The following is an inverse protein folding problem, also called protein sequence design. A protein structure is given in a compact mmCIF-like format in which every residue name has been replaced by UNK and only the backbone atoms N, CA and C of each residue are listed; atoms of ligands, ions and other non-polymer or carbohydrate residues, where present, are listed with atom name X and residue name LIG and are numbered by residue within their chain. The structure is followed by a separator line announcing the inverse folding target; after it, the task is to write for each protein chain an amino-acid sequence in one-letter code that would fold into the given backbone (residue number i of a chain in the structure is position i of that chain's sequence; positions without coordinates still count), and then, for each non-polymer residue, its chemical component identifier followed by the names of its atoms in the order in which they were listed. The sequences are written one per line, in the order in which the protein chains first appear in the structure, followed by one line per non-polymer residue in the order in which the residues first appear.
data_IF_164958574155
#
_entry.id   IF_164958574155
#
_cell.length_a   1.000
_cell.length_b   1.000
_cell.length_c   1.000
_cell.angle_alpha   90.00
_cell.angle_beta   90.00
_cell.angle_gamma   90.00
#
_symmetry.space_group_name_H-M   'P 1'
#
loop_
_entity.id
_entity.type
_entity.pdbx_description
1 polymer ?
#
# COMPACT_ATOMS: atom_id res chain seq x y z
N UNK A 1 -30.29 -13.91 -60.69
CA UNK A 1 -29.50 -12.68 -60.09
C UNK A 1 -28.97 -13.40 -58.64
N UNK A 2 -27.58 -13.32 -58.36
CA UNK A 2 -27.02 -14.17 -57.38
C UNK A 2 -26.40 -13.09 -56.22
N UNK A 3 -27.23 -12.88 -55.47
CA UNK A 3 -26.83 -11.76 -54.21
C UNK A 3 -25.76 -12.92 -53.58
N UNK A 4 -24.33 -11.88 -53.62
CA UNK A 4 -23.29 -12.27 -53.22
C UNK A 4 -23.37 -11.24 -51.38
N UNK A 5 -23.10 -12.15 -50.37
CA UNK A 5 -23.04 -11.16 -49.06
C UNK A 5 -21.62 -11.24 -48.94
N UNK A 6 -20.98 -10.42 -48.85
CA UNK A 6 -19.70 -9.89 -48.11
C UNK A 6 -19.93 -10.10 -46.75
N UNK A 7 -19.34 -10.58 -45.78
CA UNK A 7 -19.35 -11.01 -44.75
C UNK A 7 -17.93 -10.26 -43.98
N UNK A 8 -18.31 -9.05 -43.66
CA UNK A 8 -17.08 -7.65 -43.18
C UNK A 8 -16.81 -8.44 -41.93
N UNK A 9 -15.65 -9.11 -41.51
CA UNK A 9 -15.18 -9.57 -40.50
C UNK A 9 -14.75 -8.15 -39.40
N UNK A 10 -15.19 -8.21 -38.65
CA UNK A 10 -14.86 -6.53 -37.77
C UNK A 10 -13.98 -7.21 -36.26
N UNK A 11 -12.10 -7.03 -37.09
CA UNK A 11 -11.65 -7.80 -36.21
C UNK A 11 -11.42 -6.33 -35.43
N UNK A 12 -11.80 -6.67 -34.33
CA UNK A 12 -11.30 -5.91 -32.97
C UNK A 12 -9.67 -6.26 -32.47
N UNK A 13 -9.36 -4.79 -32.82
CA UNK A 13 -7.77 -5.38 -32.61
C UNK A 13 -7.93 -4.69 -30.86
N UNK A 14 -7.82 -5.49 -29.92
CA UNK A 14 -7.45 -5.66 -28.21
C UNK A 14 -5.98 -4.83 -28.43
N UNK A 15 -5.97 -3.71 -27.90
CA UNK A 15 -4.72 -3.06 -27.75
C UNK A 15 -4.52 -3.83 -26.18
N UNK A 16 -3.66 -4.45 -26.56
CA UNK A 16 -2.84 -5.21 -25.29
C UNK A 16 -2.32 -3.93 -24.68
N UNK A 17 -2.70 -3.35 -24.02
CA UNK A 17 -1.68 -2.42 -23.06
C UNK A 17 -0.52 -3.24 -22.10
N UNK A 18 0.52 -3.38 -22.38
CA UNK A 18 1.63 -3.61 -22.07
C UNK A 18 2.00 -2.85 -21.02
N UNK A 19 2.14 -3.23 -19.53
CA UNK A 19 2.64 -2.46 -18.77
C UNK A 19 4.09 -2.06 -18.62
N UNK A 20 4.48 -0.67 -18.54
CA UNK A 20 5.25 -0.14 -18.93
C UNK A 20 6.29 0.76 -17.66
N UNK A 21 7.31 0.33 -17.52
CA UNK A 21 7.71 1.39 -16.34
C UNK A 21 8.18 3.26 -17.50
N UNK A 22 7.84 3.84 -16.56
CA UNK A 22 8.36 5.52 -17.52
C UNK A 22 9.31 5.96 -17.28
N UNK A 23 9.72 5.71 -15.47
CA UNK A 23 10.60 6.32 -14.96
C UNK A 23 10.85 5.16 -13.95
N UNK A 24 12.98 5.16 -13.38
CA UNK A 24 13.34 4.18 -12.66
C UNK A 24 14.09 5.00 -11.86
N UNK A 25 14.12 5.03 -10.62
CA UNK A 25 15.05 6.19 -10.04
C UNK A 25 15.85 5.02 -8.67
N UNK A 26 16.91 4.99 -8.31
CA UNK A 26 17.88 4.79 -7.68
C UNK A 26 17.08 5.90 -6.07
N UNK A 27 16.98 5.49 -4.57
CA UNK A 27 16.68 5.62 -3.61
C UNK A 27 18.23 5.56 -2.79
N UNK A 28 17.95 6.58 -1.85
CA UNK A 28 19.17 6.64 -0.78
C UNK A 28 19.33 5.40 0.18
N UNK A 29 20.40 5.08 0.39
CA UNK A 29 20.57 3.98 1.24
C UNK A 29 19.97 4.62 2.98
N UNK A 30 19.62 5.47 3.04
CA UNK A 30 19.04 6.26 4.07
C UNK A 30 17.55 5.68 4.82
N UNK A 31 16.88 5.17 2.74
CA UNK A 31 15.25 4.48 2.53
C UNK A 31 15.46 3.56 2.01
N UNK A 32 16.28 2.31 2.54
CA UNK A 32 16.68 1.13 1.42
C UNK A 32 15.72 0.45 1.76
N UNK A 33 15.05 0.43 3.42
CA UNK A 33 13.66 -0.18 3.35
C UNK A 33 12.35 0.55 3.15
N UNK A 34 12.35 1.10 2.24
CA UNK A 34 11.07 2.29 1.97
C UNK A 34 10.41 1.15 1.80
N UNK A 35 9.12 1.92 2.56
CA UNK A 35 7.41 0.87 3.01
C UNK A 35 6.80 2.35 2.83
N UNK A 36 5.34 2.25 2.25
CA UNK A 36 4.37 3.45 1.76
C UNK A 36 4.56 4.33 1.27
N UNK A 37 3.71 4.70 0.14
CA UNK A 37 4.00 5.95 -0.62
C UNK A 37 2.96 7.17 -0.22
N UNK A 38 2.87 8.13 -0.36
CA UNK A 38 1.84 9.23 -0.02
C UNK A 38 2.39 10.70 -0.92
N UNK A 39 1.52 11.42 -1.06
CA UNK A 39 1.88 12.62 -1.70
C UNK A 39 1.17 13.92 -1.13
N UNK A 40 2.40 14.65 -0.78
CA UNK A 40 1.72 16.01 -0.10
C UNK A 40 2.65 17.45 -0.87
N UNK A 41 2.02 17.98 -0.92
CA UNK A 41 2.76 19.31 -1.58
C UNK A 41 3.52 18.86 -3.12
N UNK A 42 3.08 17.73 -3.73
CA UNK A 42 3.60 18.12 -4.95
C UNK A 42 5.18 16.40 -4.58
N UNK A 43 5.40 16.53 -3.41
CA UNK A 43 6.19 15.78 -2.57
C UNK A 43 5.97 14.37 -2.29
N UNK A 44 6.56 13.36 -3.11
CA UNK A 44 6.16 11.97 -2.26
C UNK A 44 6.86 11.50 -1.13
N UNK A 45 6.16 11.15 -0.08
CA UNK A 45 6.54 11.09 0.77
C UNK A 45 6.45 9.46 1.17
N UNK A 46 7.68 8.75 1.81
CA UNK A 46 7.77 7.94 2.69
C UNK A 46 8.82 7.28 4.05
N UNK A 47 8.78 6.33 4.05
CA UNK A 47 9.58 5.72 5.70
C UNK A 47 9.73 4.58 5.23
N UNK A 48 10.92 3.84 6.19
CA UNK A 48 11.45 2.86 6.12
C UNK A 48 10.58 1.78 7.08
N UNK A 49 10.74 0.61 6.92
CA UNK A 49 9.59 -0.71 7.61
C UNK A 49 10.29 -0.35 8.86
N UNK A 50 10.55 -1.76 9.51
CA UNK A 50 11.25 -2.25 10.64
C UNK A 50 12.67 -1.77 11.24
N UNK A 51 12.46 -1.35 12.45
CA UNK A 51 14.04 -0.98 13.29
C UNK A 51 14.57 0.41 12.99
N UNK A 52 14.15 1.40 11.85
CA UNK A 52 14.62 2.95 11.86
C UNK A 52 14.22 3.75 12.65
N UNK A 53 14.84 4.81 12.16
CA UNK A 53 14.19 5.93 12.98
C UNK A 53 13.00 6.12 12.47
N UNK A 54 12.05 7.18 13.60
CA UNK A 54 10.63 7.14 13.04
C UNK A 54 10.92 8.41 12.87
N UNK A 55 10.82 8.18 11.24
CA UNK A 55 10.65 9.52 10.44
C UNK A 55 10.18 8.95 9.08
N UNK A 56 9.23 10.27 8.32
CA UNK A 56 9.12 10.55 7.27
C UNK A 56 9.76 11.58 6.30
N UNK A 57 10.44 10.72 4.91
CA UNK A 57 11.22 11.32 4.13
C UNK A 57 10.42 12.06 2.72
N UNK A 58 10.60 13.36 2.74
CA UNK A 58 10.45 13.93 1.79
C UNK A 58 10.91 13.78 0.11
N UNK A 59 10.35 13.19 -0.79
CA UNK A 59 11.04 13.02 -1.83
C UNK A 59 10.62 13.93 -3.14
N UNK A 60 11.56 14.38 -4.03
CA UNK A 60 11.31 14.83 -5.27
C UNK A 60 11.00 13.79 -6.16
N UNK A 61 10.26 14.21 -7.22
CA UNK A 61 10.25 12.82 -8.07
C UNK A 61 10.92 11.99 -8.76
N UNK A 62 12.55 12.23 -8.66
CA UNK A 62 13.80 11.59 -8.80
C UNK A 62 13.97 10.83 -7.40
N UNK A 63 13.55 10.60 -6.81
CA UNK A 63 13.82 9.74 -5.08
C UNK A 63 14.39 10.44 -4.74
N UNK A 64 15.17 12.06 -5.08
CA UNK A 64 16.18 12.71 -3.96
C UNK A 64 15.39 13.13 -2.59
N UNK A 65 15.52 12.67 -1.38
CA UNK A 65 15.20 12.94 -0.05
C UNK A 65 15.22 15.01 0.02
N UNK A 66 14.57 15.62 -0.10
CA UNK A 66 14.91 17.19 0.10
C UNK A 66 14.66 17.73 1.27
N UNK A 67 13.57 16.85 2.19
CA UNK A 67 13.16 17.23 3.39
C UNK A 67 13.09 15.56 4.92
N UNK A 68 13.47 15.75 5.52
CA UNK A 68 13.10 14.66 7.11
C UNK A 68 12.44 15.69 8.13
N UNK A 69 11.49 14.41 8.32
CA UNK A 69 10.62 14.99 9.38
C UNK A 69 10.78 13.69 10.67
N UNK A 70 11.32 13.94 11.27
CA UNK A 70 11.44 12.91 12.89
C UNK A 70 10.21 13.20 13.43
N UNK A 71 9.83 11.65 14.01
CA UNK A 71 8.50 12.18 14.63
C UNK A 71 8.66 11.43 16.04
N UNK A 72 8.50 12.60 16.94
CA UNK A 72 8.81 12.39 18.52
C UNK A 72 7.84 11.56 18.95
N UNK A 73 8.24 10.94 20.04
CA UNK A 73 6.94 10.18 21.41
C UNK A 73 6.95 9.30 20.59
N UNK A 74 7.15 8.69 19.34
CA UNK A 74 7.01 7.47 19.02
C UNK A 74 7.99 6.21 18.39
N UNK A 75 7.78 5.39 18.40
CA UNK A 75 8.62 4.28 17.91
C UNK A 75 8.64 3.92 16.43
N UNK A 76 9.61 3.45 15.69
CA UNK A 76 8.96 2.33 14.51
C UNK A 76 9.84 1.16 14.69
N UNK A 77 8.13 0.51 15.45
CA UNK A 77 9.04 -0.78 15.88
C UNK A 77 8.43 -1.81 14.68
N UNK A 78 7.67 -1.74 13.35
CA UNK A 78 7.23 -2.25 12.71
C UNK A 78 6.09 -1.19 11.75
N UNK A 79 6.73 -0.22 10.82
CA UNK A 79 5.71 0.26 9.84
C UNK A 79 5.91 0.25 8.36
N UNK A 80 4.39 -0.15 7.89
CA UNK A 80 4.26 -0.81 6.61
C UNK A 80 3.86 -0.19 5.79
N UNK A 81 2.92 0.89 5.48
CA UNK A 81 2.37 2.09 4.70
C UNK A 81 1.89 3.20 5.64
N UNK A 82 1.38 3.90 4.87
CA UNK A 82 1.40 5.72 4.88
C UNK A 82 -0.05 6.19 4.18
N UNK A 83 -0.79 6.81 4.51
CA UNK A 83 -1.97 7.32 4.17
C UNK A 83 -2.19 8.78 4.46
N UNK A 84 -3.27 9.26 4.05
CA UNK A 84 -3.59 10.78 4.72
C UNK A 84 -4.91 11.36 4.38
N UNK A 85 -5.84 12.40 5.30
CA UNK A 85 -6.80 12.78 4.58
C UNK A 85 -6.25 14.23 4.26
N UNK A 86 -7.22 15.36 5.15
CA UNK A 86 -6.54 16.78 4.24
C UNK A 86 -5.55 17.60 5.31
N UNK A 87 -5.71 16.83 6.70
CA UNK A 87 -5.26 17.48 7.89
C UNK A 87 -4.36 16.81 8.52
N UNK A 88 -4.08 14.95 8.38
CA UNK A 88 -3.32 14.12 8.94
C UNK A 88 -2.62 13.51 7.77
N UNK A 89 -1.36 12.97 8.59
CA UNK A 89 -0.78 11.32 7.59
C UNK A 89 -1.44 10.56 8.69
N UNK A 90 -1.37 9.59 8.55
CA UNK A 90 -1.63 8.04 9.42
C UNK A 90 -0.49 7.40 8.79
N UNK A 91 0.33 6.82 10.22
CA UNK A 91 1.54 5.93 9.68
C UNK A 91 1.32 4.74 10.23
N UNK A 92 1.09 3.83 9.57
CA UNK A 92 0.93 2.06 10.40
C UNK A 92 2.09 1.35 10.50
N UNK A 93 2.07 1.32 11.96
CA UNK A 93 2.86 0.71 13.36
C UNK A 93 2.26 -1.04 13.19
N UNK A 94 1.99 -1.26 11.83
CA UNK A 94 0.99 -2.73 12.71
C UNK A 94 1.53 -3.70 11.73
N UNK A 95 2.42 -4.09 11.49
CA UNK A 95 3.33 -5.14 11.09
C UNK A 95 3.47 -6.51 12.01
N UNK A 96 2.73 -7.80 11.94
CA UNK A 96 3.07 -8.71 12.48
C UNK A 96 2.81 -10.05 11.94
N UNK A 97 4.40 -10.05 11.34
CA UNK A 97 4.85 -11.55 10.44
C UNK A 97 4.65 -12.82 11.08
N UNK A 98 4.72 -12.73 12.57
CA UNK A 98 3.92 -13.95 13.56
C UNK A 98 2.60 -13.99 14.20
N UNK A 99 2.58 -13.21 13.90
CA UNK A 99 1.06 -13.17 14.74
C UNK A 99 1.02 -12.70 16.32
N UNK A 100 2.05 -12.26 16.39
CA UNK A 100 2.66 -11.99 18.22
C UNK A 100 2.73 -10.38 18.79
N UNK A 101 2.25 -9.38 18.05
CA UNK A 101 2.24 -8.52 18.66
C UNK A 101 1.36 -8.28 19.27
N UNK A 102 0.55 -7.40 20.10
CA UNK A 102 -0.54 -6.96 20.85
C UNK A 102 -0.83 -5.13 21.21
N UNK A 103 0.56 -4.76 20.13
CA UNK A 103 0.54 -2.97 20.37
C UNK A 103 -0.02 -2.35 18.63
N UNK A 104 -0.21 -3.08 18.09
CA UNK A 104 -0.49 -2.56 16.69
C UNK A 104 -1.12 -0.91 16.61
N UNK A 105 -0.92 -0.36 16.07
CA UNK A 105 -1.05 1.30 16.01
C UNK A 105 -0.99 1.81 14.89
N UNK A 106 -2.03 3.19 14.78
CA UNK A 106 -1.84 4.01 13.72
C UNK A 106 -0.96 5.37 13.94
N UNK A 107 -0.10 5.72 13.68
CA UNK A 107 0.13 7.37 14.47
C UNK A 107 -0.16 8.23 13.16
N UNK A 108 -1.27 9.13 13.83
CA UNK A 108 -1.52 10.36 13.43
C UNK A 108 -0.54 11.10 13.48
N UNK A 109 -0.44 12.04 12.48
CA UNK A 109 0.52 13.27 12.32
C UNK A 109 -0.08 14.51 11.49
N UNK A 110 -0.06 15.85 12.51
CA UNK A 110 -0.57 16.54 11.56
C UNK A 110 -0.13 17.06 10.22
N UNK A 111 -0.32 17.50 9.42
CA UNK A 111 0.41 17.23 8.16
C UNK A 111 1.18 19.10 8.25
N UNK A 112 0.49 19.73 8.63
CA UNK A 112 1.49 21.02 9.24
C UNK A 112 2.12 21.06 9.97
N UNK A 113 3.52 21.61 9.79
CA UNK A 113 4.67 20.71 11.11
C UNK A 113 4.01 22.48 11.92
N UNK A 114 4.12 22.07 13.36
CA UNK A 114 4.73 22.91 14.08
C UNK A 114 5.72 22.73 15.43
N UNK A 115 6.10 23.64 16.13
CA UNK A 115 7.41 23.13 17.04
C UNK A 115 6.85 22.30 18.25
N UNK A 116 5.71 22.54 18.73
CA UNK A 116 4.81 22.27 20.00
C UNK A 116 3.97 20.76 18.95
N UNK A 117 4.58 20.22 18.40
CA UNK A 117 3.58 19.06 17.31
C UNK A 117 3.22 18.12 18.49
N UNK A 118 2.23 17.34 18.62
CA UNK A 118 1.73 16.12 19.15
C UNK A 118 1.37 15.38 18.13
N UNK A 119 2.01 14.15 18.26
CA UNK A 119 1.53 12.60 17.42
C UNK A 119 0.02 12.38 18.19
N UNK A 120 -0.85 11.96 17.57
CA UNK A 120 -2.29 10.90 18.37
C UNK A 120 -1.70 9.81 17.41
N UNK A 121 -2.09 8.67 18.28
CA UNK A 121 -1.85 7.18 18.28
C UNK A 121 -3.83 7.12 18.61
N UNK A 122 -3.87 5.82 17.75
CA UNK A 122 -5.28 5.14 17.42
C UNK A 122 -4.24 3.47 17.24
N UNK A 123 -4.47 2.98 18.76
CA UNK A 123 -4.38 1.88 19.29
C UNK A 123 -5.39 0.58 18.95
N UNK A 124 -5.06 -0.56 18.16
CA UNK A 124 -5.83 -1.67 17.87
C UNK A 124 -5.67 -2.98 18.11
N UNK A 125 -6.46 -3.39 18.33
CA UNK A 125 -6.20 -5.44 18.19
C UNK A 125 -7.09 -5.95 16.96
N UNK A 126 -7.07 -7.34 16.82
CA UNK A 126 -8.12 -7.74 15.91
C UNK A 126 -8.56 -8.73 16.86
N UNK A 127 -10.44 -8.02 16.78
CA UNK A 127 -11.03 -9.22 17.68
C UNK A 127 -11.03 -10.61 17.40
N UNK A 128 -10.56 -11.47 16.59
CA UNK A 128 -10.78 -12.34 16.43
C UNK A 128 -9.43 -13.32 16.26
N UNK A 129 -8.40 -12.80 16.81
CA UNK A 129 -7.05 -12.97 16.77
C UNK A 129 -7.34 -13.67 18.10
N UNK A 130 -6.91 -14.94 18.74
CA UNK A 130 -7.09 -15.66 20.02
C UNK A 130 -5.49 -16.07 20.27
N UNK A 131 -4.57 -16.44 19.59
CA UNK A 131 -3.44 -17.21 19.40
C UNK A 131 -2.48 -15.78 18.93
N UNK A 132 -1.78 -15.75 19.93
CA UNK A 132 -0.13 -14.44 19.59
C UNK A 132 0.74 -15.33 19.31
N UNK A 133 1.43 -16.44 18.08
CA UNK A 133 1.88 -17.29 17.72
C UNK A 133 1.82 -17.35 16.39
N UNK A 134 2.21 -17.85 15.71
CA UNK A 134 2.86 -18.51 14.27
C UNK A 134 3.72 -18.70 13.89
N UNK A 135 3.77 -19.42 12.66
CA UNK A 135 5.09 -19.77 11.98
C UNK A 135 4.85 -18.40 10.51
N UNK A 136 6.00 -17.89 10.25
CA UNK A 136 5.54 -16.96 8.88
C UNK A 136 4.89 -17.13 8.10
N UNK A 137 4.74 -18.30 7.67
CA UNK A 137 4.06 -19.09 6.23
C UNK A 137 2.03 -19.05 6.95
N UNK A 138 1.94 -18.94 7.68
CA UNK A 138 0.74 -19.32 8.41
C UNK A 138 0.15 -17.96 9.23
N UNK A 139 0.64 -16.59 8.88
CA UNK A 139 0.15 -15.39 9.53
C UNK A 139 -0.96 -14.91 8.64
N UNK A 140 -2.03 -14.22 9.59
CA UNK A 140 -3.33 -14.28 9.01
C UNK A 140 -3.38 -12.25 9.70
N UNK A 141 -2.57 -12.52 11.07
CA UNK A 141 -3.00 -10.91 11.43
C UNK A 141 -2.34 -9.94 11.40
N UNK A 142 -0.70 -10.43 9.98
CA UNK A 142 -0.26 -9.36 9.21
C UNK A 142 -0.91 -8.30 8.89
N UNK A 143 -0.51 -7.10 8.31
CA UNK A 143 -0.57 -5.93 7.86
C UNK A 143 0.09 -5.15 6.94
N UNK A 144 -0.53 -4.69 5.46
CA UNK A 144 0.40 -4.00 4.86
C UNK A 144 0.15 -3.03 4.05
N UNK A 145 -1.15 -2.56 4.29
CA UNK A 145 -1.75 -1.54 3.11
C UNK A 145 -2.92 -0.86 4.24
N UNK A 146 -2.81 0.50 4.52
CA UNK A 146 -4.18 1.49 4.91
C UNK A 146 -4.29 2.64 4.19
N UNK A 147 -5.65 2.77 3.95
CA UNK A 147 -6.23 4.01 2.68
C UNK A 147 -7.38 4.75 4.42
N UNK A 148 -7.29 6.09 3.75
CA UNK A 148 -8.22 6.79 4.22
C UNK A 148 -9.13 7.13 3.95
N UNK A 149 -10.10 6.25 3.70
CA UNK A 149 -11.94 7.00 3.21
C UNK A 149 -13.04 7.33 4.16
N UNK A 150 -13.32 8.67 4.27
CA UNK A 150 -14.13 8.88 4.52
C UNK A 150 -13.95 9.30 6.31
N UNK A 151 -14.77 8.80 7.51
CA UNK A 151 -14.27 8.77 8.29
C UNK A 151 -13.47 7.64 9.31
N UNK A 152 -12.97 6.87 8.37
CA UNK A 152 -12.94 5.28 8.41
C UNK A 152 -11.45 5.41 7.93
N UNK A 153 -10.15 4.96 8.51
CA UNK A 153 -9.04 3.94 8.17
C UNK A 153 -9.24 2.64 7.80
N UNK A 154 -8.80 2.12 6.74
CA UNK A 154 -9.15 0.61 6.03
C UNK A 154 -8.01 0.07 6.03
N UNK A 155 -7.57 -0.73 6.72
CA UNK A 155 -6.55 -1.95 6.55
C UNK A 155 -6.76 -3.08 6.15
N UNK A 156 -5.58 -3.24 4.67
CA UNK A 156 -5.32 -4.42 4.57
C UNK A 156 -4.32 -5.47 5.06
N UNK A 157 -5.08 -6.60 5.35
CA UNK A 157 -4.02 -7.46 5.81
C UNK A 157 -3.16 -8.34 4.86
N UNK A 158 -1.97 -9.06 5.17
CA UNK A 158 -1.04 -9.82 4.58
C UNK A 158 -1.66 -11.29 5.02
N UNK A 159 -2.83 -11.87 4.52
CA UNK A 159 -3.20 -12.92 5.23
C UNK A 159 -2.52 -14.33 4.46
N UNK A 160 -1.05 -14.45 4.58
CA UNK A 160 -0.23 -15.80 4.08
C UNK A 160 -0.71 -17.21 3.76
N UNK A 161 -1.63 -17.24 4.99
CA UNK A 161 -2.18 -18.90 5.22
C UNK A 161 -3.30 -18.79 3.74
N UNK A 162 -3.85 -17.67 3.25
CA UNK A 162 -5.34 -17.98 2.94
C UNK A 162 -5.10 -17.23 1.53
N UNK A 163 -3.74 -16.52 0.94
CA UNK A 163 -3.66 -15.53 0.36
C UNK A 163 -4.89 -15.15 -0.45
N UNK A 164 -5.20 -14.02 0.61
CA UNK A 164 -6.82 -13.06 0.52
C UNK A 164 -6.13 -11.97 1.68
N UNK A 165 -6.82 -10.55 1.16
CA UNK A 165 -6.42 -9.71 2.09
C UNK A 165 -7.86 -9.73 2.96
N UNK A 166 -8.05 -9.50 4.66
CA UNK A 166 -9.72 -9.40 5.14
C UNK A 166 -9.49 -7.70 5.15
N UNK A 167 -10.39 -7.03 5.09
CA UNK A 167 -10.54 -5.25 5.31
C UNK A 167 -11.31 -5.40 6.53
N UNK A 168 -10.24 -4.02 7.16
CA UNK A 168 -10.85 -3.58 8.30
C UNK A 168 -10.61 -2.63 8.78
N UNK A 169 -12.10 -1.85 9.11
CA UNK A 169 -12.07 -0.59 9.54
C UNK A 169 -11.98 0.07 11.07
N UNK A 170 -11.09 1.09 10.76
CA UNK A 170 -10.73 1.95 12.32
C UNK A 170 -11.15 3.38 12.40
N UNK A 171 -11.91 3.71 13.57
CA UNK A 171 -11.86 5.08 13.36
C UNK A 171 -10.66 6.30 12.96
N UNK A 172 -10.77 7.14 12.99
CA UNK A 172 -9.45 8.44 12.48
C UNK A 172 -9.50 9.07 13.66
N UNK A 173 -10.32 8.92 15.08
CA UNK A 173 -9.53 9.40 16.45
C UNK A 173 -8.80 8.66 17.86
N UNK A 174 -7.99 9.57 18.04
CA UNK A 174 -7.28 8.48 18.70
C UNK A 174 -7.88 7.60 19.80
N UNK A 175 -7.19 6.27 20.29
CA UNK A 175 -8.38 5.60 21.57
C UNK A 175 -7.88 4.04 21.17
N UNK A 176 -8.21 3.42 21.86
CA UNK A 176 -7.86 1.92 21.67
C UNK A 176 -9.28 0.95 20.92
N UNK A 177 -8.92 0.81 20.26
CA UNK A 177 -10.04 -0.05 19.26
C UNK A 177 -9.92 -1.84 19.02
N UNK A 178 -11.38 -2.22 18.77
CA UNK A 178 -11.38 -3.49 18.39
C UNK A 178 -11.48 -3.19 16.88
N UNK A 179 -10.61 -3.76 15.78
CA UNK A 179 -10.92 -3.41 13.99
C UNK A 179 -11.87 -3.79 14.12
N UNK A 180 -12.74 -3.51 12.91
CA UNK A 180 -13.53 -3.77 12.42
C UNK A 180 -13.78 -3.99 11.08
N UNK A 181 -13.96 -5.86 11.11
CA UNK A 181 -13.81 -6.31 9.90
C UNK A 181 -15.12 -6.16 9.13
N UNK A 182 -14.46 -5.97 7.66
CA UNK A 182 -15.58 -5.01 6.88
C UNK A 182 -16.31 -6.25 5.84
N UNK A 183 -15.13 -6.80 5.08
CA UNK A 183 -15.07 -7.87 4.34
C UNK A 183 -13.51 -8.54 3.47
N UNK A 184 -13.81 -9.37 3.13
CA UNK A 184 -12.42 -10.13 2.48
C UNK A 184 -12.35 -10.11 0.75
N UNK A 185 -11.18 -9.87 0.55
CA UNK A 185 -10.91 -10.03 -1.21
C UNK A 185 -10.02 -10.79 -1.73
N UNK A 186 -10.33 -11.69 -2.10
CA UNK A 186 -9.64 -12.52 -3.03
C UNK A 186 -8.70 -12.64 -3.81
N UNK A 187 -7.51 -11.96 -3.38
CA UNK A 187 -6.38 -11.44 -4.35
C UNK A 187 -5.58 -12.31 -4.80
N UNK A 188 -5.59 -14.13 -4.32
CA UNK A 188 -4.94 -14.82 -4.93
C UNK A 188 -3.51 -14.68 -5.08
N UNK A 189 -2.99 -13.78 -3.81
CA UNK A 189 -1.83 -13.60 -3.49
C UNK A 189 -1.51 -12.36 -2.39
N UNK A 190 -0.41 -12.36 -1.75
CA UNK A 190 0.08 -11.38 -0.36
C UNK A 190 0.23 -10.07 -0.74
N UNK A 191 -1.06 -9.32 0.07
CA UNK A 191 -1.14 -7.83 0.02
C UNK A 191 0.60 -6.90 0.38
N UNK A 192 1.16 -6.30 -0.10
CA UNK A 192 2.35 -5.18 0.36
C UNK A 192 2.12 -4.07 0.24
N UNK A 193 0.93 -2.99 0.37
CA UNK A 193 0.53 -1.72 -0.38
C UNK A 193 -0.77 -1.80 -0.80
N UNK A 194 -0.50 -0.69 -0.74
CA UNK A 194 -2.20 0.35 -0.67
C UNK A 194 -1.92 1.80 -0.83
N UNK A 195 -3.08 2.19 -1.84
CA UNK A 195 -3.30 3.48 -2.29
C UNK A 195 -4.99 3.51 -2.59
N UNK A 196 -5.61 4.70 -1.95
CA UNK A 196 -7.13 4.71 -2.53
C UNK A 196 -7.24 6.26 -2.97
N UNK A 197 -7.37 6.47 -4.15
CA UNK A 197 -8.10 7.50 -4.36
C UNK A 197 -9.59 8.03 -5.01
N UNK A 198 -10.25 8.62 -3.93
CA UNK A 198 -11.07 8.96 -3.68
C UNK A 198 -11.87 9.57 -4.92
N UNK A 199 -11.49 10.29 -5.22
CA UNK A 199 -12.02 10.94 -7.27
C UNK A 199 -12.28 10.31 -7.94
N UNK A 200 -11.23 9.11 -7.90
CA UNK A 200 -11.48 7.88 -9.27
C UNK A 200 -12.46 7.11 -8.41
N UNK A 201 -12.33 6.79 -7.31
CA UNK A 201 -12.95 5.37 -6.62
C UNK A 201 -12.02 4.26 -6.92
N UNK A 202 -11.27 4.28 -7.07
CA UNK A 202 -9.55 3.54 -7.65
C UNK A 202 -8.73 3.10 -6.17
N UNK A 203 -9.19 1.64 -5.81
CA UNK A 203 -8.21 0.87 -5.31
C UNK A 203 -7.18 0.48 -6.18
N UNK A 204 -5.64 0.62 -5.53
CA UNK A 204 -4.79 -0.02 -5.99
C UNK A 204 -4.17 -0.41 -4.82
N UNK A 205 -3.53 -1.97 -4.68
CA UNK A 205 -2.91 -2.48 -3.99
C UNK A 205 -1.82 -3.49 -4.54
N UNK A 206 -0.49 -3.40 -4.22
CA UNK A 206 0.84 -3.87 -4.45
C UNK A 206 0.58 -5.34 -3.60
N UNK A 207 1.08 -6.68 -4.48
CA UNK A 207 1.09 -8.15 -4.11
C UNK A 207 2.16 -8.43 -4.53
N UNK A 208 2.43 -9.85 -3.77
CA UNK A 208 3.12 -10.71 -4.37
C UNK A 208 2.90 -12.05 -4.20
N UNK A 209 3.51 -12.78 -4.91
CA UNK A 209 3.45 -14.30 -5.45
C UNK A 209 4.80 -15.42 -5.28
N UNK A 210 4.72 -15.62 -3.64
CA UNK A 210 6.16 -16.33 -3.22
C UNK A 210 7.39 -15.32 -3.15
N UNK A 211 7.01 -13.97 -3.12
CA UNK A 211 8.37 -13.26 -3.07
C UNK A 211 9.21 -12.97 -4.70
N UNK A 212 8.69 -13.37 -5.62
CA UNK A 212 9.65 -13.48 -6.89
C UNK A 212 8.68 -12.71 -8.29
N UNK A 213 7.72 -12.60 -7.99
CA UNK A 213 6.50 -11.80 -8.74
C UNK A 213 5.69 -10.91 -8.29
N UNK A 214 5.88 -9.65 -8.39
CA UNK A 214 4.99 -8.64 -8.03
C UNK A 214 3.58 -8.46 -9.02
N UNK A 215 2.90 -7.61 -8.13
CA UNK A 215 1.20 -7.48 -9.25
C UNK A 215 1.21 -6.26 -8.58
N UNK A 216 0.70 -5.42 -9.43
CA UNK A 216 -0.35 -4.28 -9.18
C UNK A 216 -1.76 -4.63 -9.12
N UNK A 217 -2.66 -4.67 -8.74
CA UNK A 217 -4.17 -4.82 -8.46
C UNK A 217 -4.83 -3.99 -8.27
N UNK A 218 -5.90 -3.18 -9.26
CA UNK A 218 -7.16 -2.62 -9.55
C UNK A 218 -8.00 -2.64 -9.32
N UNK A 219 -9.13 -1.97 -8.60
CA UNK A 219 -10.62 -2.40 -7.60
C UNK A 219 -11.31 -1.18 -8.59
N UNK A 220 -11.79 -0.87 -9.32
CA UNK A 220 -12.30 0.30 -10.49
C UNK A 220 -14.13 0.24 -9.17
N UNK A 221 -14.44 1.17 -8.99
CA UNK A 221 -15.72 1.53 -8.39
C UNK A 221 -15.80 1.10 -6.95
N UNK A 222 -14.45 1.17 -6.42
CA UNK A 222 -14.56 0.35 -4.93
C UNK A 222 -15.16 1.36 -3.85
N UNK A 223 -15.54 0.22 -3.28
CA UNK A 223 -16.73 0.41 -1.93
C UNK A 223 -16.95 -0.15 -1.16
N UNK A 224 -16.98 0.42 0.58
CA UNK A 224 -17.28 -0.36 1.55
C UNK A 224 -17.91 -1.48 1.28
N UNK A 225 -19.34 -0.97 0.76
CA UNK A 225 -20.87 -1.59 0.80
C UNK A 225 -21.21 -2.85 -0.08
N UNK A 226 -19.46 -2.77 -1.01
CA UNK A 226 -19.76 -4.14 -2.26
C UNK A 226 -19.09 -5.23 -1.44
N UNK A 227 -19.92 -5.54 -1.86
CA UNK A 227 -19.30 -7.60 -1.11
C UNK A 227 -18.53 -8.14 -2.62
N UNK A 228 -18.40 -7.42 -3.64
CA UNK A 228 -17.70 -8.36 -5.03
C UNK A 228 -17.12 -7.27 -5.45
N UNK A 229 -16.01 -7.05 -6.07
CA UNK A 229 -14.74 -5.89 -6.74
C UNK A 229 -14.86 -7.13 -8.14
N UNK A 230 -14.77 -5.98 -9.11
CA UNK A 230 -14.30 -6.79 -9.92
C UNK A 230 -12.55 -5.79 -10.58
N UNK A 231 -11.70 -7.28 -10.36
CA UNK A 231 -10.46 -7.15 -9.97
C UNK A 231 -9.81 -7.15 -11.40
N UNK A 232 -8.51 -6.38 -11.66
CA UNK A 232 -7.75 -6.43 -13.00
C UNK A 232 -6.19 -6.68 -11.91
N UNK A 233 -5.70 -7.53 -12.76
CA UNK A 233 -4.26 -7.58 -12.45
C UNK A 233 -3.28 -7.54 -13.26
N UNK A 234 -1.93 -6.34 -13.30
CA UNK A 234 -1.01 -6.54 -13.56
C UNK A 234 0.62 -6.76 -13.47
N UNK A 235 0.86 -7.92 -14.21
CA UNK A 235 2.34 -7.86 -13.39
C UNK A 235 3.47 -6.87 -13.70
N UNK A 236 4.33 -5.93 -12.24
CA UNK A 236 4.94 -5.30 -12.49
C UNK A 236 6.37 -5.84 -12.81
N UNK A 237 6.85 -5.15 -13.89
CA UNK A 237 7.87 -5.48 -15.06
C UNK A 237 9.61 -5.57 -14.18
N UNK A 238 9.41 -5.70 -13.04
CA UNK A 238 10.86 -5.49 -12.48
C UNK A 238 11.76 -6.27 -11.65
N UNK A 239 11.71 -7.48 -12.04
CA UNK A 239 12.38 -8.45 -11.63
C UNK A 239 12.38 -9.16 -10.21
N UNK A 240 13.45 -9.67 -9.45
CA UNK A 240 13.89 -9.53 -8.24
C UNK A 240 14.09 -8.20 -7.23
N UNK A 241 12.88 -7.59 -6.82
CA UNK A 241 13.05 -6.76 -6.13
C UNK A 241 11.64 -6.76 -5.17
N UNK A 242 11.59 -6.36 -3.60
CA UNK A 242 10.63 -6.15 -2.87
C UNK A 242 9.29 -5.14 -3.47
N UNK A 243 8.35 -5.34 -3.66
CA UNK A 243 7.92 -4.23 -3.89
C UNK A 243 6.47 -3.91 -2.63
N UNK A 244 6.50 -2.64 -2.68
CA UNK A 244 6.02 -2.64 -0.68
C UNK A 244 5.01 -1.20 -0.68
N UNK A 245 5.08 -0.37 -1.78
CA UNK A 245 4.02 0.81 -1.73
C UNK A 245 3.81 0.97 -3.58
N UNK A 246 2.58 1.63 -3.15
CA UNK A 246 1.95 2.15 -4.67
C UNK A 246 1.41 3.20 -4.05
N UNK A 247 1.40 4.13 -5.46
CA UNK A 247 0.68 5.54 -4.96
C UNK A 247 -0.08 6.11 -6.24
N UNK A 248 -1.47 6.32 -6.58
CA UNK A 248 -2.16 6.36 -7.65
C UNK A 248 -1.80 7.60 -8.09
N UNK A 249 -1.55 7.96 -9.14
CA UNK A 249 -1.20 9.34 -10.24
C UNK A 249 -2.30 9.69 -10.80
N UNK A 250 -2.89 8.67 -11.66
CA UNK A 250 -4.33 8.69 -12.63
C UNK A 250 -4.74 7.23 -12.99
N UNK A 251 -5.96 7.46 -13.38
CA UNK A 251 -6.14 5.82 -13.86
C UNK A 251 -5.50 4.76 -14.29
N UNK A 252 -4.66 5.10 -15.12
CA UNK A 252 -3.46 4.41 -15.52
C UNK A 252 -1.84 4.30 -15.36
N UNK A 253 -1.78 5.19 -14.13
CA UNK A 253 -0.12 5.77 -14.03
C UNK A 253 -0.17 5.70 -12.32
N UNK A 254 1.06 5.57 -11.60
CA UNK A 254 1.13 4.83 -10.15
C UNK A 254 3.02 5.12 -10.13
N UNK A 255 2.87 5.53 -8.99
CA UNK A 255 4.05 5.30 -7.89
C UNK A 255 4.02 4.02 -7.61
N UNK A 256 5.49 3.22 -7.81
CA UNK A 256 5.74 2.16 -6.91
C UNK A 256 7.16 2.42 -6.26
N UNK A 257 7.13 1.90 -5.01
CA UNK A 257 8.77 2.08 -4.35
C UNK A 257 8.75 0.45 -3.91
N UNK A 258 10.41 -0.02 -4.24
CA UNK A 258 10.67 -1.46 -3.71
C UNK A 258 11.69 -0.98 -2.49
N UNK A 259 12.50 -2.26 -1.86
CA UNK A 259 13.48 -2.26 -0.88
C UNK A 259 14.50 -2.43 -2.02
N UNK A 260 15.33 -2.10 -1.12
CA UNK A 260 17.33 -3.07 -1.12
C UNK A 260 16.82 -4.52 -0.83
N UNK A 261 16.71 -5.36 -1.72
CA UNK A 261 17.39 -6.24 -2.01
C UNK A 261 18.57 -6.76 -2.12
N UNK A 262 19.27 -7.61 -2.12
CA UNK A 262 20.78 -8.78 -2.05
C UNK A 262 20.70 -8.35 -4.05
N UNK A 263 19.85 -8.65 -4.43
CA UNK A 263 19.41 -8.57 -5.65
C UNK A 263 19.29 -7.86 -7.12
N UNK A 264 18.94 -6.36 -6.11
CA UNK A 264 18.57 -5.02 -6.95
C UNK A 264 19.75 -3.95 -6.71
N UNK A 265 20.13 -3.97 -5.50
CA UNK A 265 21.59 -3.07 -4.75
C UNK A 265 21.15 -1.91 -4.48
N UNK A 266 20.04 -1.73 -4.77
CA UNK A 266 19.56 -0.30 -4.19
C UNK A 266 17.51 -0.45 -3.84
N UNK A 267 17.10 0.16 -3.13
CA UNK A 267 15.80 0.20 -3.18
C UNK A 267 15.21 1.88 -4.28
N UNK A 268 14.11 1.82 -4.75
CA UNK A 268 13.95 2.12 -6.12
C UNK A 268 12.42 2.65 -6.16
N UNK A 269 12.25 3.47 -7.06
CA UNK A 269 10.88 4.51 -6.92
C UNK A 269 10.83 4.56 -8.64
N UNK A 270 9.58 4.16 -8.74
CA UNK A 270 9.29 3.48 -9.93
C UNK A 270 8.28 3.98 -10.34
N UNK A 271 8.03 4.97 -12.29
CA UNK A 271 6.73 5.34 -12.27
C UNK A 271 6.23 3.82 -13.27
N UNK A 272 5.10 3.71 -12.36
CA UNK A 272 4.32 2.24 -14.01
C UNK A 272 3.03 2.85 -14.79
N UNK A 273 3.26 2.82 -15.93
CA UNK A 273 2.12 3.00 -16.64
C UNK A 273 1.45 1.57 -17.16
N UNK A 274 -0.01 1.27 -16.77
CA UNK A 274 -0.71 0.08 -17.45
C UNK A 274 -1.30 0.34 -18.98
#
# INVERSE_FOLDING_TARGET
MKYIFILILLIQIQTISSQQILEDHPLSKTIEETSGLEIIDNMLITHNDSGGEPALYYLDKKGKIVDTRKIKGVKNNDWEDVTRDDEFIYVANMGNNFDTRKNLSIIKIPIKKSLNETVEVINFLYPEQKKFNTIYSKSQYDAEGIVSINDDLIIFTKNKLKKITEVYSLPKTSGNYEAKIISSIDVKSIVTGSDYNNKLKLLALTSTINFKKYFLILIKDFSLKNKRHQIETYEIPIGKTQVEAVKIINKNTFWISSEDESSSKYARLLKLKI
#
